data_IF_974138825937
#
_entry.id   IF_974138825937
#
_cell.length_a   1.000
_cell.length_b   1.000
_cell.length_c   1.000
_cell.angle_alpha   90.00
_cell.angle_beta   90.00
_cell.angle_gamma   90.00
#
_symmetry.space_group_name_H-M   'P 1'
#
loop_
_entity.id
_entity.type
_entity.pdbx_description
1 polymer ?
#
# COMPACT_ATOMS: atom_id res chain seq x y z
N UNK A 1 1.09 -16.64 16.39
CA UNK A 1 0.51 -15.78 14.89
C UNK A 1 -0.38 -14.68 15.15
N UNK A 2 -0.55 -13.83 14.46
CA UNK A 2 -1.22 -12.50 14.26
C UNK A 2 -2.76 -13.03 14.37
N UNK A 3 -3.50 -12.74 15.02
CA UNK A 3 -5.01 -12.92 15.48
C UNK A 3 -5.70 -12.30 14.10
N UNK A 4 -7.04 -12.89 13.74
CA UNK A 4 -7.78 -12.59 12.55
C UNK A 4 -8.04 -10.72 12.57
N UNK A 5 -7.66 -10.09 13.95
CA UNK A 5 -8.14 -8.74 13.81
C UNK A 5 -6.77 -7.83 13.36
N UNK A 6 -5.65 -8.84 14.05
CA UNK A 6 -4.22 -7.90 13.63
C UNK A 6 -4.09 -7.12 12.61
N UNK A 7 -4.01 -5.73 13.14
CA UNK A 7 -3.95 -4.52 11.57
C UNK A 7 -2.99 -5.35 10.87
N UNK A 8 -2.87 -5.05 9.44
CA UNK A 8 -2.09 -4.95 8.30
C UNK A 8 -1.68 -3.21 7.91
N UNK A 9 -0.42 -2.59 8.16
CA UNK A 9 0.24 -1.89 7.31
C UNK A 9 0.77 -2.30 5.89
N UNK A 10 0.62 -1.64 4.92
CA UNK A 10 1.65 -1.70 4.05
C UNK A 10 2.10 -0.58 3.67
N UNK A 11 3.39 -0.15 3.79
CA UNK A 11 4.22 0.85 3.42
C UNK A 11 4.34 1.51 2.29
N UNK A 12 4.65 2.33 1.35
CA UNK A 12 4.92 2.48 0.03
C UNK A 12 5.89 3.70 -0.02
N UNK A 13 7.05 2.85 -0.03
CA UNK A 13 8.51 3.87 -0.54
C UNK A 13 8.58 5.06 -1.43
N UNK A 14 9.06 5.92 -1.14
CA UNK A 14 9.38 7.31 -1.57
C UNK A 14 10.30 7.22 -3.05
N UNK A 15 10.77 8.25 -3.83
CA UNK A 15 11.42 7.88 -4.86
C UNK A 15 12.66 7.51 -4.59
N UNK A 16 13.56 6.34 -5.58
CA UNK A 16 14.56 5.88 -5.42
C UNK A 16 14.59 5.04 -3.89
N UNK A 17 13.81 5.06 -3.08
CA UNK A 17 13.86 4.64 -1.80
C UNK A 17 13.21 2.57 -1.94
N UNK A 18 13.35 2.41 -0.93
CA UNK A 18 13.05 0.50 -0.96
C UNK A 18 12.56 0.68 1.18
N UNK A 19 12.79 -0.86 0.96
CA UNK A 19 12.54 -1.26 2.14
C UNK A 19 13.54 -1.33 3.22
N UNK A 20 14.68 -0.94 2.74
CA UNK A 20 15.76 -0.65 3.42
C UNK A 20 16.06 0.72 4.18
N UNK A 21 15.85 1.81 3.46
CA UNK A 21 15.24 3.03 4.06
C UNK A 21 15.18 3.09 5.66
N UNK A 22 15.78 4.15 6.18
CA UNK A 22 15.78 4.35 8.20
C UNK A 22 14.37 4.91 8.28
N UNK A 23 13.68 5.79 7.88
CA UNK A 23 12.25 5.63 7.75
C UNK A 23 11.75 4.54 7.60
N UNK A 24 11.88 3.84 6.77
CA UNK A 24 10.85 2.84 6.44
C UNK A 24 10.64 2.06 7.63
N UNK A 25 11.87 1.45 7.43
CA UNK A 25 12.43 0.21 8.84
C UNK A 25 12.00 1.04 10.47
N UNK A 26 12.04 2.70 10.89
CA UNK A 26 11.82 3.10 11.86
C UNK A 26 10.50 2.57 12.00
N UNK A 27 9.15 2.80 10.98
CA UNK A 27 7.93 3.06 11.08
C UNK A 27 7.31 1.63 11.05
N UNK A 28 8.61 0.64 10.10
CA UNK A 28 8.16 -0.96 10.32
C UNK A 28 8.15 -1.91 11.84
N UNK A 29 9.34 -1.10 12.45
CA UNK A 29 9.66 -1.45 14.11
C UNK A 29 8.48 -0.80 15.24
N UNK A 30 8.09 0.74 14.87
CA UNK A 30 7.03 1.46 15.43
C UNK A 30 5.86 0.26 15.49
N UNK A 31 5.60 -0.08 14.29
CA UNK A 31 4.22 -0.90 14.12
C UNK A 31 4.08 -2.18 14.68
N UNK A 32 5.03 -2.84 14.50
CA UNK A 32 5.53 -4.35 14.79
C UNK A 32 5.20 -4.20 16.38
N UNK A 33 5.96 -3.35 16.83
CA UNK A 33 5.65 -2.79 18.60
C UNK A 33 3.93 -2.75 19.27
N UNK A 34 3.24 -2.09 18.36
CA UNK A 34 2.21 -1.77 18.54
C UNK A 34 1.38 -3.60 18.03
N UNK A 35 2.01 -4.51 17.80
CA UNK A 35 1.60 -5.64 17.41
C UNK A 35 0.83 -5.78 15.94
N UNK A 36 1.11 -4.67 15.29
CA UNK A 36 0.52 -4.74 13.42
C UNK A 36 1.63 -5.68 12.82
N UNK A 37 0.90 -6.21 11.69
CA UNK A 37 1.54 -6.89 10.36
C UNK A 37 1.91 -5.64 9.63
N UNK A 38 3.51 -5.81 9.34
CA UNK A 38 3.78 -4.75 8.21
C UNK A 38 4.41 -6.18 7.13
N UNK A 39 3.93 -4.85 5.89
CA UNK A 39 4.64 -5.01 4.54
C UNK A 39 5.46 -3.74 3.88
N UNK A 40 6.36 -4.21 3.26
CA UNK A 40 6.74 -2.51 2.47
C UNK A 40 6.65 -3.30 0.98
N UNK A 41 6.18 -2.05 -0.05
CA UNK A 41 5.81 -2.36 -1.19
C UNK A 41 7.29 -1.43 -1.70
N UNK A 42 8.22 -1.90 -2.47
CA UNK A 42 9.29 -1.38 -3.16
C UNK A 42 8.52 -1.35 -4.49
N UNK A 43 8.45 -0.40 -5.08
CA UNK A 43 7.51 -0.09 -6.03
C UNK A 43 9.01 -0.03 -7.30
N UNK A 44 8.57 -0.09 -8.43
CA UNK A 44 9.04 -0.58 -9.93
C UNK A 44 10.70 0.59 -9.86
N UNK A 45 11.44 -0.61 -10.37
CA UNK A 45 12.90 -0.13 -10.15
C UNK A 45 13.18 0.01 -8.65
N UNK A 46 12.52 0.37 -7.38
CA UNK A 46 13.51 0.22 -6.29
C UNK A 46 13.87 -0.64 -5.71
N UNK A 47 14.25 -0.92 -4.54
CA UNK A 47 14.94 -1.74 -3.72
C UNK A 47 15.64 -2.60 -4.16
N UNK A 48 16.22 -3.13 -5.43
CA UNK A 48 16.74 -3.71 -5.96
C UNK A 48 16.43 -4.59 -7.29
N UNK A 49 15.04 -4.39 -7.00
CA UNK A 49 13.98 -5.13 -8.13
C UNK A 49 14.77 -5.09 -9.38
N UNK A 50 14.32 -5.97 -10.43
CA UNK A 50 14.88 -5.80 -11.94
C UNK A 50 13.86 -4.63 -12.73
N UNK A 51 14.59 -4.31 -13.76
CA UNK A 51 13.86 -3.33 -14.38
C UNK A 51 12.70 -3.96 -15.88
N UNK A 52 11.57 -4.59 -15.27
CA UNK A 52 10.98 -5.40 -16.66
C UNK A 52 10.09 -4.59 -17.31
N UNK A 53 10.15 -3.35 -17.39
CA UNK A 53 9.33 -2.33 -18.11
C UNK A 53 9.85 -1.09 -18.93
N UNK A 54 9.55 -0.14 -19.52
CA UNK A 54 10.08 0.60 -19.82
C UNK A 54 9.44 2.39 -18.75
N UNK A 55 9.03 1.58 -17.74
CA UNK A 55 8.02 2.61 -17.35
C UNK A 55 8.61 2.27 -15.59
N UNK A 56 8.94 4.07 -15.80
CA UNK A 56 9.14 4.36 -14.07
C UNK A 56 7.94 4.53 -13.36
N UNK A 57 8.13 4.88 -11.43
CA UNK A 57 6.51 5.11 -10.98
C UNK A 57 6.42 6.56 -10.94
N UNK A 58 5.91 7.38 -11.03
CA UNK A 58 5.70 9.01 -10.96
C UNK A 58 4.41 9.23 -10.07
N UNK A 59 4.34 10.25 -9.47
CA UNK A 59 3.19 11.09 -8.84
C UNK A 59 2.16 11.31 -9.74
N UNK A 60 3.04 11.77 -11.05
CA UNK A 60 1.96 12.48 -12.15
C UNK A 60 1.43 11.84 -12.61
N UNK A 61 1.60 10.08 -13.54
CA UNK A 61 1.42 9.83 -14.47
C UNK A 61 0.91 8.43 -13.90
N UNK A 62 0.78 8.30 -12.66
CA UNK A 62 0.12 6.82 -12.37
C UNK A 62 1.23 5.93 -12.06
N UNK A 63 1.18 5.46 -10.45
CA UNK A 63 1.53 4.21 -10.34
C UNK A 63 0.98 3.74 -9.33
N UNK A 64 -0.87 3.77 -8.97
CA UNK A 64 -1.64 3.49 -8.34
C UNK A 64 -1.96 1.96 -8.70
N UNK A 65 -1.43 1.65 -9.55
CA UNK A 65 -2.06 -0.11 -10.75
C UNK A 65 -1.02 -0.69 -9.61
N UNK A 66 0.23 -0.63 -9.24
CA UNK A 66 1.21 -1.06 -8.70
C UNK A 66 0.60 -1.17 -7.06
N UNK A 67 0.30 -0.23 -6.59
CA UNK A 67 -0.51 -0.18 -5.16
C UNK A 67 -1.60 -0.81 -5.11
N UNK A 68 -2.28 -0.64 -6.04
CA UNK A 68 -3.52 -1.80 -6.46
C UNK A 68 -3.18 -2.74 -6.14
N UNK A 69 -2.65 -3.82 -6.92
CA UNK A 69 -1.72 -4.75 -7.18
C UNK A 69 -1.16 -5.33 -5.95
N UNK A 70 -0.62 -4.55 -5.28
CA UNK A 70 -0.13 -4.90 -3.87
C UNK A 70 -1.38 -5.39 -2.95
N UNK A 71 -1.87 -4.21 -2.66
CA UNK A 71 -3.38 -4.01 -1.83
C UNK A 71 -3.92 -5.58 -2.42
N UNK A 72 -4.05 -5.65 -3.63
CA UNK A 72 -5.13 -7.26 -3.81
C UNK A 72 -4.26 -8.60 -3.66
N UNK A 73 -2.80 -8.01 -3.33
CA UNK A 73 -2.14 -9.43 -3.11
C UNK A 73 -2.07 -9.88 -2.08
N UNK A 74 -1.84 -8.94 -1.08
CA UNK A 74 -1.96 -8.78 0.38
C UNK A 74 -3.63 -8.83 1.23
N UNK A 75 -4.48 -8.49 -0.02
CA UNK A 75 -5.85 -8.91 0.71
C UNK A 75 -5.86 -10.54 0.48
N UNK A 76 -5.69 -11.22 -0.68
CA UNK A 76 -5.85 -12.21 -0.82
C UNK A 76 -5.11 -13.43 0.04
N UNK A 77 -3.55 -12.91 0.08
CA UNK A 77 -2.95 -13.67 1.51
C UNK A 77 -3.70 -13.92 2.62
N UNK A 78 -3.87 -12.73 3.18
CA UNK A 78 -4.61 -12.45 4.44
C UNK A 78 -6.08 -13.20 4.47
N UNK A 79 -7.16 -13.32 3.78
CA UNK A 79 -7.98 -14.10 3.14
C UNK A 79 -7.80 -15.25 3.36
N UNK A 80 -7.04 -15.97 2.11
CA UNK A 80 -6.36 -17.41 2.17
C UNK A 80 -6.09 -18.20 3.27
N UNK A 81 -5.50 -17.82 4.09
CA UNK A 81 -5.06 -17.59 5.69
C UNK A 81 -6.45 -18.19 6.64
N UNK A 82 -7.62 -18.15 5.95
CA UNK A 82 -8.70 -18.31 6.95
C UNK A 82 -9.00 -17.19 7.53
N UNK A 83 -8.65 -16.15 7.87
CA UNK A 83 -8.78 -15.08 8.26
C UNK A 83 -10.09 -14.13 8.18
N UNK A 84 -10.76 -13.75 8.72
CA UNK A 84 -11.23 -12.60 8.84
C UNK A 84 -10.53 -11.33 8.38
N UNK A 85 -11.13 -10.79 7.45
CA UNK A 85 -10.39 -9.75 6.64
C UNK A 85 -10.05 -8.35 7.65
N UNK A 86 -8.46 -8.46 8.20
CA UNK A 86 -8.23 -8.04 9.22
C UNK A 86 -8.13 -6.32 8.39
N UNK A 87 -8.29 -4.97 9.45
CA UNK A 87 -8.02 -3.65 8.86
C UNK A 87 -6.83 -3.94 8.19
N UNK A 88 -6.58 -3.24 7.08
CA UNK A 88 -5.49 -2.74 6.32
C UNK A 88 -5.87 -1.24 6.17
N UNK A 89 -4.11 -0.71 6.64
CA UNK A 89 -3.96 0.55 6.22
C UNK A 89 -3.14 0.93 5.21
N UNK A 90 -3.02 1.94 4.72
CA UNK A 90 -1.69 2.58 3.57
C UNK A 90 -0.84 3.64 4.28
N UNK A 91 0.43 3.53 4.28
CA UNK A 91 1.45 4.63 4.34
C UNK A 91 2.23 5.15 3.26
N UNK A 92 2.57 6.15 2.80
CA UNK A 92 3.81 6.75 1.60
C UNK A 92 4.35 8.05 2.34
N UNK A 93 5.64 7.92 1.85
CA UNK A 93 6.07 8.90 2.13
C UNK A 93 6.74 9.58 0.55
N UNK A 94 6.92 10.92 0.57
CA UNK A 94 6.82 12.00 -0.26
C UNK A 94 6.66 11.40 -1.47
N UNK A 95 6.98 11.17 -2.75
CA UNK A 95 6.17 10.22 -4.38
C UNK A 95 5.38 9.22 -3.50
N UNK A 96 5.97 8.19 -2.57
CA UNK A 96 5.11 7.38 -2.22
C UNK A 96 3.86 7.36 -1.59
N UNK A 97 3.58 8.82 -0.82
CA UNK A 97 2.44 9.58 -0.23
C UNK A 97 1.25 10.14 -1.32
N UNK A 98 1.94 10.62 -2.00
CA UNK A 98 1.46 11.09 -3.56
C UNK A 98 0.53 10.11 -4.12
N UNK A 99 1.29 8.94 -4.16
CA UNK A 99 0.89 7.51 -5.19
C UNK A 99 -0.52 6.94 -3.93
N UNK A 100 -0.08 7.07 -3.05
CA UNK A 100 -1.42 6.89 -1.98
C UNK A 100 -2.70 7.56 -2.04
N UNK A 101 -2.68 8.74 -1.75
CA UNK A 101 -3.49 9.78 -2.65
C UNK A 101 -4.18 9.55 -3.47
N UNK A 102 -3.30 9.42 -4.99
CA UNK A 102 -3.87 9.43 -5.89
C UNK A 102 -4.92 8.06 -5.95
N UNK A 103 -4.29 6.48 -5.50
CA UNK A 103 -4.51 6.11 -5.54
C UNK A 103 -6.77 5.81 -5.01
N UNK A 104 -5.94 6.31 -3.77
CA UNK A 104 -7.59 6.52 -2.37
C UNK A 104 -8.38 7.85 -3.70
N UNK A 105 -8.11 8.58 -4.66
CA UNK A 105 -9.31 9.17 -4.88
C UNK A 105 -9.52 8.59 -6.20
N UNK A 106 -8.57 7.70 -6.69
CA UNK A 106 -9.31 6.53 -7.76
C UNK A 106 -10.45 5.71 -7.47
N UNK A 107 -9.99 4.99 -6.09
CA UNK A 107 -11.30 3.94 -5.23
C UNK A 107 -12.17 5.11 -4.77
N UNK A 108 -12.44 5.80 -4.45
CA UNK A 108 -13.46 6.83 -4.36
C UNK A 108 -14.09 7.35 -5.25
N UNK A 109 -13.31 7.51 -6.69
CA UNK A 109 -14.50 8.00 -7.88
C UNK A 109 -14.87 6.98 -8.21
N UNK A 110 -14.52 5.01 -8.21
CA UNK A 110 -15.17 4.14 -8.94
C UNK A 110 -16.22 3.44 -7.81
N UNK A 111 -16.12 4.04 -6.63
CA UNK A 111 -17.32 3.53 -5.80
C UNK A 111 -18.34 4.78 -5.90
N UNK A 112 -18.73 5.85 -6.19
CA UNK A 112 -19.42 6.68 -6.69
C UNK A 112 -19.34 6.69 -7.99
N UNK A 113 -19.29 5.95 -9.38
CA UNK A 113 -19.58 6.01 -10.42
C UNK A 113 -20.63 4.87 -11.13
N UNK A 114 -21.92 4.94 -11.33
CA UNK A 114 -22.50 3.79 -11.95
C UNK A 114 -21.69 2.46 -12.84
N UNK A 115 -20.39 2.86 -13.25
CA UNK A 115 -19.62 1.62 -13.32
C UNK A 115 -19.27 0.87 -12.71
N UNK A 116 -19.21 1.39 -11.03
CA UNK A 116 -18.95 0.16 -9.85
C UNK A 116 -20.05 -0.96 -10.19
N UNK A 117 -21.35 -1.21 -10.30
CA UNK A 117 -21.24 -2.25 -10.39
C UNK A 117 -21.17 -3.10 -11.69
N UNK A 118 -19.86 -2.50 -12.35
CA UNK A 118 -19.14 -3.75 -13.28
C UNK A 118 -18.17 -4.98 -12.39
N UNK A 119 -18.16 -3.45 -11.42
CA UNK A 119 -17.09 -4.48 -10.78
C UNK A 119 -17.37 -5.38 -9.87
N UNK A 120 -16.77 -6.65 -9.04
CA UNK A 120 -17.54 -7.86 -9.10
C UNK A 120 -17.45 -7.29 -6.86
N UNK A 121 -18.62 -7.53 -6.31
CA UNK A 121 -18.27 -6.87 -4.55
C UNK A 121 -17.08 -7.51 -4.13
N UNK A 122 -16.42 -8.76 -4.90
CA UNK A 122 -15.13 -9.18 -4.31
C UNK A 122 -13.62 -8.51 -4.66
N UNK A 123 -13.79 -8.35 -5.81
CA UNK A 123 -12.81 -6.51 -6.32
C UNK A 123 -12.90 -5.54 -5.49
N UNK A 124 -14.05 -5.09 -5.04
CA UNK A 124 -13.93 -3.63 -4.57
C UNK A 124 -13.72 -3.87 -3.10
N UNK A 125 -14.31 -5.21 -2.16
CA UNK A 125 -13.71 -5.90 -1.33
C UNK A 125 -11.75 -5.91 -0.72
N UNK A 126 -11.37 -6.47 -1.87
CA UNK A 126 -10.07 -6.89 -2.45
C UNK A 126 -9.61 -5.60 -2.42
N UNK A 127 -9.75 -3.86 -3.04
CA UNK A 127 -9.32 -3.43 -3.02
C UNK A 127 -9.31 -2.05 -2.01
N UNK A 128 -10.09 -2.40 -1.19
CA UNK A 128 -10.60 -1.36 -0.21
C UNK A 128 -9.49 -1.42 0.94
N UNK A 129 -9.06 -0.31 1.51
CA UNK A 129 -7.85 0.53 2.25
C UNK A 129 -8.94 0.95 3.32
N UNK A 130 -8.51 0.79 4.99
CA UNK A 130 -9.37 1.06 5.76
C UNK A 130 -8.90 2.08 6.49
N UNK A 131 -7.97 2.59 6.31
CA UNK A 131 -7.39 3.99 6.91
C UNK A 131 -5.77 4.02 6.19
N UNK A 132 -5.59 5.55 5.37
CA UNK A 132 -4.46 5.64 5.28
C UNK A 132 -3.42 7.01 5.44
N UNK A 133 -2.45 7.08 5.68
CA UNK A 133 -1.40 8.30 6.35
C UNK A 133 -0.40 8.29 4.85
N UNK A 134 -0.52 9.85 5.10
CA UNK A 134 1.20 10.56 4.50
C UNK A 134 1.74 11.27 5.00
N UNK A 135 3.11 10.85 5.00
CA UNK A 135 4.23 10.89 6.22
C UNK A 135 5.35 11.73 5.17
N UNK A 136 5.50 12.47 6.13
CA UNK A 136 6.19 13.26 5.92
C UNK A 136 7.85 12.46 6.10
N UNK A 137 9.07 12.65 5.71
CA UNK A 137 10.01 12.32 5.82
C UNK A 137 10.75 13.45 6.90
N UNK A 138 10.75 12.72 8.20
CA UNK A 138 11.82 13.56 9.27
C UNK A 138 12.58 13.98 8.54
N UNK A 139 13.42 14.68 8.32
CA UNK A 139 14.57 15.18 7.71
C UNK A 139 15.42 15.11 8.92
N UNK A 140 16.17 14.25 9.60
CA UNK A 140 17.05 14.10 10.63
C UNK A 140 18.16 12.81 9.96
N UNK A 141 19.34 14.01 9.36
CA UNK A 141 20.61 13.89 8.57
C UNK A 141 21.26 12.54 10.15
#
# INVERSE_FOLDING_TARGET
PPSPDTPYLLLVSGLGGGSQDTYVRGMAVAAAERGWQVGVLNMRACGGTEVTSPRFFSACRGSTDDVRLAVMHVRRNLLASGRAAPPLALAGWSNGGTIVINYLAEQGGELLSESSARLSATELLMGRVDAAAVLACPLHM
#
